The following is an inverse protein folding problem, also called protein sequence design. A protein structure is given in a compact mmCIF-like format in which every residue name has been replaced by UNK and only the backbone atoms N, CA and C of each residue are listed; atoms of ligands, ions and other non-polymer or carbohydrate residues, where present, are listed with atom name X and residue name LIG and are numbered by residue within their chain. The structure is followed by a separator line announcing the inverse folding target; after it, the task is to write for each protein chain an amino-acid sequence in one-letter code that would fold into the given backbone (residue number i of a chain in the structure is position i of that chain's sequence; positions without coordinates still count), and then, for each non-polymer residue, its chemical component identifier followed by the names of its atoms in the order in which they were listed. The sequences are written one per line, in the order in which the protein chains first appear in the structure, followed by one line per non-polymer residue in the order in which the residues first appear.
data_IF_994449552592
#
_entry.id   IF_994449552592
#
_cell.length_a   1.000
_cell.length_b   1.000
_cell.length_c   1.000
_cell.angle_alpha   90.00
_cell.angle_beta   90.00
_cell.angle_gamma   90.00
#
_symmetry.space_group_name_H-M   'P 1'
#
loop_
_entity.id
_entity.type
_entity.pdbx_description
1 polymer ?
#
# COMPACT_ATOMS: atom_id res chain seq x y z
N UNK A 1 18.60 70.67 -6.40
CA UNK A 1 19.13 69.59 -7.25
C UNK A 1 19.72 68.91 -6.00
N UNK A 2 19.31 67.69 -5.66
CA UNK A 2 19.49 66.77 -4.78
C UNK A 2 19.42 64.90 -5.18
N UNK A 3 19.95 64.39 -5.97
CA UNK A 3 19.26 63.42 -6.74
C UNK A 3 18.73 62.03 -5.75
N UNK A 4 17.65 61.39 -6.43
CA UNK A 4 17.68 60.24 -6.19
C UNK A 4 17.81 58.74 -5.94
N UNK A 5 17.46 58.29 -4.64
CA UNK A 5 17.20 56.99 -5.00
C UNK A 5 16.60 56.25 -3.78
N UNK A 6 15.20 55.34 -3.56
CA UNK A 6 15.05 54.77 -3.03
C UNK A 6 14.79 53.62 -3.32
N UNK A 7 16.10 52.39 -2.71
CA UNK A 7 16.16 51.24 -3.23
C UNK A 7 14.83 50.62 -2.27
N UNK A 8 14.11 50.67 -3.49
CA UNK A 8 12.71 49.42 -3.15
C UNK A 8 13.29 48.02 -3.26
N UNK A 9 13.59 47.25 -2.24
CA UNK A 9 13.73 45.82 -1.83
C UNK A 9 12.45 44.99 -2.49
N UNK A 10 12.49 44.96 -3.73
CA UNK A 10 11.36 43.33 -3.77
C UNK A 10 11.21 42.65 -3.02
N UNK A 11 10.71 41.68 -2.50
CA UNK A 11 10.09 41.02 -1.49
C UNK A 11 10.76 40.09 -2.40
N UNK A 12 11.63 39.03 -1.96
CA UNK A 12 11.79 37.28 -2.70
C UNK A 12 10.47 36.72 -2.43
N UNK A 13 9.93 36.60 -4.09
CA UNK A 13 9.07 35.88 -3.70
C UNK A 13 9.51 34.30 -3.31
N UNK A 14 8.68 33.59 -2.38
CA UNK A 14 8.82 32.42 -1.90
C UNK A 14 8.37 31.55 -3.24
N UNK A 15 8.80 30.66 -3.62
CA UNK A 15 8.65 29.81 -4.27
C UNK A 15 7.75 29.02 -3.51
N UNK A 16 6.16 29.43 -3.36
CA UNK A 16 5.15 28.04 -3.14
C UNK A 16 5.23 26.94 -3.99
N UNK A 17 5.73 25.84 -3.97
CA UNK A 17 5.83 25.21 -4.63
C UNK A 17 4.52 24.00 -3.86
N UNK A 18 3.33 24.16 -5.04
CA UNK A 18 2.13 23.74 -3.95
C UNK A 18 2.42 22.20 -4.72
N UNK A 19 2.09 21.54 -3.88
CA UNK A 19 0.41 20.20 -3.73
C UNK A 19 1.76 18.69 -3.60
N UNK A 20 2.82 19.10 -4.05
CA UNK A 20 3.11 17.33 -3.62
C UNK A 20 4.37 17.36 -2.43
N UNK A 21 3.81 16.30 -1.50
CA UNK A 21 5.35 16.07 -0.50
C UNK A 21 6.54 15.80 -0.66
N UNK A 22 7.24 16.47 0.28
CA UNK A 22 8.88 15.77 -0.30
C UNK A 22 9.17 14.55 -0.70
N UNK A 23 10.01 13.77 -1.19
CA UNK A 23 10.72 12.92 -1.37
C UNK A 23 11.10 12.23 0.30
N UNK A 24 11.73 13.24 0.83
CA UNK A 24 12.30 13.08 1.82
C UNK A 24 12.26 12.63 2.74
N UNK A 25 10.62 13.27 3.03
CA UNK A 25 9.62 13.15 3.94
C UNK A 25 8.68 12.10 3.67
N UNK A 26 8.06 11.06 2.73
CA UNK A 26 7.53 10.20 2.13
C UNK A 26 8.58 9.24 2.25
N UNK A 27 10.21 9.03 1.96
CA UNK A 27 10.59 8.09 2.06
C UNK A 27 11.10 7.87 4.11
N UNK A 28 11.40 8.80 4.85
CA UNK A 28 11.34 8.77 6.27
C UNK A 28 10.23 7.98 6.90
N UNK A 29 9.07 8.55 6.40
CA UNK A 29 7.69 7.97 6.42
C UNK A 29 7.26 6.14 6.00
N UNK A 30 7.92 5.77 5.37
CA UNK A 30 8.04 4.52 5.04
C UNK A 30 6.72 4.79 3.86
N UNK A 31 7.07 5.39 3.41
CA UNK A 31 5.76 5.95 1.91
C UNK A 31 6.86 5.91 0.70
N UNK A 32 6.67 4.84 -0.20
CA UNK A 32 7.16 5.46 -1.79
C UNK A 32 6.92 5.98 -2.40
N UNK A 33 7.94 7.42 -2.58
CA UNK A 33 7.86 8.29 -3.46
C UNK A 33 7.45 8.47 -4.33
N UNK A 34 7.57 7.42 -5.40
CA UNK A 34 7.29 6.99 -6.59
C UNK A 34 5.76 6.61 -7.14
N UNK A 35 5.44 6.00 -5.76
CA UNK A 35 4.08 5.08 -6.10
C UNK A 35 3.01 5.90 -5.30
N UNK A 36 3.22 6.81 -4.48
CA UNK A 36 2.69 7.42 -2.88
C UNK A 36 2.45 6.17 -2.42
N UNK A 37 1.95 5.07 -1.94
CA UNK A 37 2.16 3.84 -1.18
C UNK A 37 2.81 3.51 -0.11
N UNK A 38 1.86 3.19 0.74
CA UNK A 38 2.88 2.88 2.24
C UNK A 38 2.55 1.48 2.38
N UNK A 39 3.53 0.89 2.50
CA UNK A 39 3.54 -1.14 2.91
C UNK A 39 2.87 -1.33 4.26
N UNK A 40 2.00 -0.29 5.23
CA UNK A 40 2.02 -0.44 6.31
C UNK A 40 0.18 -1.00 6.24
N UNK A 41 -0.24 -0.61 5.03
CA UNK A 41 -1.55 -1.29 4.50
C UNK A 41 -1.33 -2.55 4.56
N UNK A 42 -0.61 -2.93 3.75
CA UNK A 42 -0.39 -5.18 3.28
C UNK A 42 -0.43 -5.62 5.38
N UNK A 43 -0.17 -4.66 5.91
CA UNK A 43 0.23 -5.18 7.76
C UNK A 43 -1.61 -5.99 7.74
N UNK A 44 -2.67 -4.83 7.23
CA UNK A 44 -4.15 -5.62 7.48
C UNK A 44 -4.24 -6.97 6.76
N UNK A 45 -4.02 -7.21 5.72
CA UNK A 45 -3.92 -7.93 5.39
C UNK A 45 -3.40 -9.46 5.96
N UNK A 46 -2.02 -9.27 6.30
CA UNK A 46 -1.36 -9.88 6.87
C UNK A 46 -1.91 -10.83 7.88
N UNK A 47 -2.46 -9.45 9.33
CA UNK A 47 -3.03 -10.23 9.93
C UNK A 47 -4.36 -11.15 9.54
N UNK A 48 -5.21 -11.04 8.69
CA UNK A 48 -6.57 -11.87 8.09
C UNK A 48 -5.50 -13.36 7.95
N UNK A 49 -4.62 -13.26 7.10
CA UNK A 49 -3.66 -14.36 6.53
C UNK A 49 -3.12 -15.53 7.88
N UNK A 50 -2.51 -14.50 9.00
CA UNK A 50 -1.82 -15.10 10.12
C UNK A 50 -2.79 -15.94 10.87
N UNK A 51 -4.39 -15.46 10.79
CA UNK A 51 -5.32 -15.98 11.49
C UNK A 51 -5.82 -17.18 10.77
N UNK A 52 -5.86 -17.00 9.50
CA UNK A 52 -6.46 -18.03 8.76
C UNK A 52 -5.15 -19.54 9.14
N UNK A 53 -4.07 -19.21 8.79
CA UNK A 53 -3.39 -20.02 9.31
C UNK A 53 -2.94 -20.58 10.35
N UNK A 54 -3.14 -19.88 11.36
CA UNK A 54 -3.44 -20.40 12.77
C UNK A 54 -4.86 -21.30 12.94
N UNK A 55 -5.79 -21.44 12.14
CA UNK A 55 -7.18 -22.33 11.99
C UNK A 55 -6.92 -23.88 12.73
N UNK A 56 -6.31 -24.22 11.74
CA UNK A 56 -5.90 -25.45 11.22
C UNK A 56 -5.46 -26.19 12.32
N UNK A 57 -4.30 -25.62 13.19
CA UNK A 57 -3.94 -26.17 14.63
C UNK A 57 -4.74 -25.50 16.30
N UNK A 58 -5.27 -24.27 16.07
CA UNK A 58 -5.71 -23.34 16.61
C UNK A 58 -7.36 -22.78 16.16
N UNK A 59 -8.09 -23.68 16.28
CA UNK A 59 -9.26 -23.27 15.61
C UNK A 59 -10.17 -22.19 16.35
N UNK A 60 -10.41 -21.47 17.35
CA UNK A 60 -10.41 -20.25 18.06
C UNK A 60 -10.27 -18.74 17.03
N UNK A 61 -8.97 -19.39 16.82
CA UNK A 61 -8.91 -18.18 15.64
C UNK A 61 -9.65 -17.45 14.74
N UNK A 62 -10.23 -18.30 14.23
CA UNK A 62 -11.60 -18.35 13.80
C UNK A 62 -12.35 -17.12 14.04
N UNK A 63 -12.77 -17.01 15.21
CA UNK A 63 -13.48 -16.32 15.91
C UNK A 63 -13.02 -14.40 15.23
N UNK A 64 -11.59 -14.51 15.82
CA UNK A 64 -10.77 -12.98 15.78
C UNK A 64 -11.07 -12.92 14.28
N UNK A 65 -10.50 -14.27 12.89
CA UNK A 65 -10.79 -13.99 11.27
C UNK A 65 -12.20 -13.54 10.96
N UNK A 66 -12.98 -13.87 11.89
CA UNK A 66 -14.66 -13.29 11.51
C UNK A 66 -15.09 -12.37 12.01
N UNK A 67 -14.48 -11.54 13.05
CA UNK A 67 -14.38 -10.06 13.73
C UNK A 67 -12.98 -9.16 12.53
N UNK A 68 -12.57 -9.70 11.86
CA UNK A 68 -11.90 -8.61 10.73
C UNK A 68 -12.57 -8.03 10.14
N UNK A 69 -12.78 -7.27 9.46
CA UNK A 69 -13.24 -5.88 8.55
C UNK A 69 -12.53 -5.29 7.68
N UNK A 70 -12.73 -5.14 6.44
CA UNK A 70 -12.25 -5.14 5.41
C UNK A 70 -12.06 -3.53 5.37
N UNK A 71 -11.02 -2.79 5.47
CA UNK A 71 -10.77 -1.42 4.94
C UNK A 71 -9.74 -0.93 4.01
N UNK A 72 -10.39 0.15 3.37
CA UNK A 72 -9.51 0.70 2.41
C UNK A 72 -8.58 1.20 2.75
N UNK A 73 -7.67 1.66 1.59
CA UNK A 73 -6.24 2.26 1.94
C UNK A 73 -6.58 3.47 2.75
N UNK A 74 -7.66 4.17 2.59
CA UNK A 74 -7.88 5.41 3.40
C UNK A 74 -8.54 5.07 4.68
N UNK A 75 -9.11 4.50 4.69
CA UNK A 75 -9.95 4.27 5.99
C UNK A 75 -9.11 3.18 6.78
N UNK A 76 -7.93 2.49 6.02
CA UNK A 76 -7.19 1.77 7.22
C UNK A 76 -6.12 2.77 7.96
N UNK A 77 -5.77 4.01 7.07
CA UNK A 77 -4.31 4.94 7.95
C UNK A 77 -5.15 5.60 8.32
N UNK A 78 -6.74 6.24 8.17
CA UNK A 78 -7.11 7.31 9.39
C UNK A 78 -7.69 6.40 10.79
N UNK A 79 -7.90 5.00 10.63
CA UNK A 79 -7.84 4.15 11.82
C UNK A 79 -6.44 3.88 12.57
N UNK A 80 -5.72 4.12 11.95
CA UNK A 80 -4.61 3.59 12.04
C UNK A 80 -3.57 4.50 13.58
N UNK A 81 -2.58 3.88 14.02
CA UNK A 81 -1.90 4.43 14.95
C UNK A 81 -0.34 5.03 13.94
N UNK A 82 -0.64 4.49 12.93
CA UNK A 82 0.66 5.31 11.87
C UNK A 82 0.74 6.46 11.98
N UNK A 83 2.00 6.61 11.85
CA UNK A 83 2.77 8.18 12.67
C UNK A 83 1.95 9.04 11.40
N UNK A 84 2.40 8.88 10.22
CA UNK A 84 2.30 9.55 9.16
C UNK A 84 1.48 9.27 8.24
N UNK A 85 -0.14 9.16 9.17
CA UNK A 85 -1.04 8.72 7.81
C UNK A 85 -1.66 9.53 7.37
N UNK A 86 -2.15 11.01 7.87
CA UNK A 86 -2.01 11.80 6.78
C UNK A 86 -1.21 11.98 6.12
N UNK A 87 -0.14 12.17 5.58
CA UNK A 87 0.82 12.16 4.45
C UNK A 87 0.59 10.96 3.49
N UNK A 88 0.25 9.72 3.92
CA UNK A 88 0.10 8.44 3.13
C UNK A 88 -1.34 8.49 2.61
N UNK A 89 -2.35 8.93 3.08
CA UNK A 89 -3.69 9.52 2.64
C UNK A 89 -3.44 9.77 1.91
N UNK A 90 -2.28 11.61 1.43
CA UNK A 90 -2.62 12.87 0.49
C UNK A 90 -1.39 12.31 -0.53
N UNK A 91 -0.47 11.48 -0.03
CA UNK A 91 0.33 10.56 -1.12
C UNK A 91 0.07 10.06 -2.06
N UNK A 92 -1.05 9.05 -1.64
CA UNK A 92 -2.44 8.08 -2.26
C UNK A 92 -2.85 8.43 -2.96
N UNK A 93 -3.75 9.52 -2.88
CA UNK A 93 -4.60 10.98 -2.76
C UNK A 93 -4.06 11.49 -4.43
N UNK A 94 -2.65 11.62 -4.27
CA UNK A 94 -2.03 12.08 -5.21
C UNK A 94 -1.23 11.56 -5.92
N UNK A 95 -1.39 9.98 -6.02
CA UNK A 95 -0.64 9.43 -7.24
C UNK A 95 -0.95 8.89 -8.29
N UNK A 96 -0.34 8.60 -9.01
CA UNK A 96 -0.64 8.05 -10.66
C UNK A 96 -1.72 7.12 -10.61
N UNK A 97 -3.23 7.52 -11.48
CA UNK A 97 -4.64 6.58 -11.34
C UNK A 97 -4.28 5.39 -12.07
N UNK A 98 -3.60 5.06 -12.41
CA UNK A 98 -2.74 4.32 -12.92
C UNK A 98 -2.17 2.82 -12.02
N UNK A 99 -0.99 3.29 -11.20
CA UNK A 99 -1.17 2.75 -10.09
C UNK A 99 -1.93 3.15 -8.59
N UNK A 100 -2.74 3.53 -8.49
CA UNK A 100 -3.68 3.62 -7.69
C UNK A 100 -4.86 2.50 -8.07
N UNK A 101 -5.41 2.45 -9.35
CA UNK A 101 -6.42 1.25 -9.70
C UNK A 101 -5.85 -0.19 -10.12
N UNK A 102 -4.20 -0.27 -10.32
CA UNK A 102 -3.54 -1.57 -10.59
C UNK A 102 -3.94 -1.99 -9.22
N UNK A 103 -3.19 -1.22 -8.05
CA UNK A 103 -3.68 -1.87 -6.66
C UNK A 103 -4.77 -1.56 -5.63
N UNK A 104 -5.64 -1.00 -5.97
CA UNK A 104 -6.87 -0.80 -5.59
C UNK A 104 -7.58 -2.46 -6.17
N UNK A 105 -7.53 -2.70 -7.11
CA UNK A 105 -7.89 -3.41 -8.13
C UNK A 105 -7.53 -5.12 -7.01
N UNK A 106 -5.95 -5.13 -6.73
CA UNK A 106 -5.52 -6.25 -6.39
C UNK A 106 -6.38 -6.59 -4.65
N UNK A 107 -5.94 -5.27 -3.93
CA UNK A 107 -6.78 -5.20 -2.86
C UNK A 107 -8.29 -5.18 -2.68
N UNK A 108 -8.59 -5.01 -3.40
CA UNK A 108 -10.72 -5.17 -3.56
C UNK A 108 -10.67 -6.66 -3.74
N UNK A 109 -9.59 -7.62 -4.33
CA UNK A 109 -9.83 -8.95 -4.44
C UNK A 109 -9.52 -9.84 -3.65
N UNK A 110 -8.63 -9.65 -2.65
CA UNK A 110 -7.74 -9.78 -1.16
C UNK A 110 -9.21 -9.57 -0.74
N UNK A 111 -9.64 -8.62 -0.48
CA UNK A 111 -10.77 -8.32 0.28
C UNK A 111 -11.92 -8.93 -0.02
N UNK A 112 -12.53 -9.54 -1.13
CA UNK A 112 -13.34 -10.26 -1.85
C UNK A 112 -13.40 -11.52 -1.10
N UNK A 113 -12.08 -12.23 -1.58
CA UNK A 113 -11.74 -13.83 -1.28
C UNK A 113 -11.59 -13.50 0.33
N UNK A 114 -11.27 -12.74 1.10
CA UNK A 114 -11.74 -12.87 2.28
C UNK A 114 -13.19 -12.81 3.34
N UNK A 115 -13.60 -12.23 2.48
CA UNK A 115 -15.16 -11.80 2.79
C UNK A 115 -16.01 -12.99 2.33
N UNK A 116 -15.78 -13.33 1.25
CA UNK A 116 -16.75 -14.73 0.99
C UNK A 116 -16.31 -16.03 1.81
N UNK A 117 -15.06 -16.06 2.04
CA UNK A 117 -14.08 -17.20 3.07
C UNK A 117 -14.86 -16.95 4.71
N UNK A 118 -15.20 -15.48 4.99
CA UNK A 118 -15.91 -15.67 6.33
C UNK A 118 -16.90 -15.53 6.74
N UNK A 119 -18.13 -15.77 5.37
CA UNK A 119 -19.04 -15.92 5.28
C UNK A 119 -19.48 -17.46 5.00
N UNK A 120 -18.45 -18.19 3.94
CA UNK A 120 -18.61 -19.61 3.88
C UNK A 120 -18.68 -20.23 5.45
N UNK A 121 -17.39 -19.68 6.38
CA UNK A 121 -16.97 -20.27 7.35
C UNK A 121 -18.12 -20.12 8.59
N UNK A 122 -18.78 -19.08 8.74
CA UNK A 122 -20.04 -18.88 9.39
C UNK A 122 -21.32 -19.53 8.77
N UNK A 123 -21.14 -20.25 7.38
CA UNK A 123 -21.96 -21.40 7.57
C UNK A 123 -21.63 -22.91 7.47
N UNK A 124 -20.48 -23.03 7.06
CA UNK A 124 -19.84 -24.51 7.72
C UNK A 124 -20.32 -25.11 8.93
N UNK A 125 -21.37 -26.40 8.66
CA UNK A 125 -21.10 -27.20 10.15
C UNK A 125 -20.58 -28.02 10.51
N UNK A 126 -19.30 -28.36 10.06
CA UNK A 126 -18.09 -29.04 9.75
C UNK A 126 -16.86 -28.64 10.26
N UNK A 127 -16.15 -28.33 11.18
CA UNK A 127 -15.11 -28.02 11.41
C UNK A 127 -13.66 -28.37 10.54
N UNK A 128 -13.79 -29.57 9.58
CA UNK A 128 -12.96 -30.08 8.52
C UNK A 128 -13.08 -29.16 7.28
N UNK A 129 -14.32 -28.52 7.12
CA UNK A 129 -14.63 -27.85 6.16
C UNK A 129 -13.97 -26.24 6.58
N UNK A 130 -14.42 -25.51 7.73
CA UNK A 130 -13.49 -24.24 8.06
C UNK A 130 -11.84 -24.20 7.88
N UNK A 131 -11.39 -25.59 8.24
CA UNK A 131 -9.86 -25.89 8.12
C UNK A 131 -9.51 -25.54 6.53
N UNK A 132 -10.47 -26.37 5.94
CA UNK A 132 -10.16 -26.39 4.09
C UNK A 132 -10.25 -24.63 3.76
N UNK A 133 -11.66 -24.29 4.06
CA UNK A 133 -11.84 -22.99 3.69
C UNK A 133 -10.19 -21.67 4.06
N UNK A 134 -9.84 -22.05 5.48
CA UNK A 134 -8.72 -21.57 5.91
C UNK A 134 -7.31 -21.26 5.01
N UNK A 135 -7.23 -23.15 4.80
CA UNK A 135 -5.80 -23.23 3.25
C UNK A 135 -5.99 -22.48 2.66
N UNK A 136 -7.00 -22.90 1.72
CA UNK A 136 -7.47 -22.38 0.74
C UNK A 136 -7.11 -20.84 0.55
N UNK A 137 -7.74 -20.18 1.26
CA UNK A 137 -7.61 -18.87 1.27
C UNK A 137 -6.42 -17.52 1.40
N UNK A 138 -5.63 -18.28 2.39
CA UNK A 138 -4.29 -18.29 2.48
C UNK A 138 -3.73 -18.20 1.03
N UNK A 139 -3.68 -19.97 0.67
CA UNK A 139 -2.84 -20.07 -0.51
C UNK A 139 -3.34 -18.63 -1.60
N UNK A 140 -4.75 -18.55 -1.62
CA UNK A 140 -4.78 -17.07 -2.98
C UNK A 140 -4.72 -16.02 -2.18
N UNK A 141 -5.05 -15.75 -1.58
CA UNK A 141 -4.67 -14.30 -0.79
C UNK A 141 -3.05 -14.05 -0.32
N UNK A 142 -2.23 -15.02 -0.46
CA UNK A 142 -0.77 -14.48 -0.09
C UNK A 142 0.03 -14.61 -1.79
N UNK A 143 -0.21 -14.71 -2.83
CA UNK A 143 -0.01 -14.18 -4.28
C UNK A 143 -0.48 -12.84 -4.20
N UNK A 144 -1.39 -12.45 -4.07
CA UNK A 144 -2.19 -11.57 -4.02
C UNK A 144 -1.30 -10.28 -3.25
N UNK A 145 -0.95 -10.13 -2.24
CA UNK A 145 -0.01 -10.04 -0.99
C UNK A 145 1.19 -9.63 -1.50
N UNK A 146 1.90 -10.38 -1.90
CA UNK A 146 2.65 -10.19 -2.85
C UNK A 146 2.78 -9.30 -4.74
N UNK A 147 1.85 -9.61 -4.96
CA UNK A 147 2.11 -8.49 -6.11
C UNK A 147 1.86 -6.71 -5.40
N UNK A 148 0.44 -6.93 -4.53
CA UNK A 148 0.69 -5.94 -4.03
C UNK A 148 1.57 -4.93 -3.54
N UNK A 149 2.33 -5.68 -2.40
CA UNK A 149 3.66 -4.94 -2.12
C UNK A 149 4.74 -4.94 -3.46
N UNK A 150 4.81 -5.44 -4.84
CA UNK A 150 5.36 -5.28 -5.55
C UNK A 150 5.06 -3.46 -6.27
N UNK A 151 3.77 -3.78 -6.22
CA UNK A 151 3.19 -2.25 -6.92
C UNK A 151 3.51 -1.25 -5.76
N UNK A 152 3.57 -1.10 -4.45
CA UNK A 152 4.14 -0.26 -3.66
C UNK A 152 5.40 0.12 -4.03
N UNK A 153 6.50 -1.47 -3.83
CA UNK A 153 7.70 -0.62 -4.48
C UNK A 153 8.08 -0.28 -5.38
N UNK A 154 7.13 -0.35 -6.40
CA UNK A 154 7.51 0.31 -7.87
C UNK A 154 8.66 -0.77 -8.49
N UNK A 155 8.94 -0.77 -10.18
CA UNK A 155 9.80 -1.22 -10.52
C UNK A 155 10.99 -1.05 -10.35
N UNK A 156 11.69 -1.78 -9.91
CA UNK A 156 13.30 -1.57 -9.33
C UNK A 156 14.10 -0.54 -10.50
N UNK A 157 14.66 -0.27 -10.01
CA UNK A 157 15.49 0.81 -10.88
C UNK A 157 16.76 -0.71 -11.63
N UNK A 158 17.08 -1.25 -10.96
CA UNK A 158 17.78 -2.26 -11.72
C UNK A 158 17.57 -2.66 -13.27
N UNK A 159 16.15 -2.83 -12.99
CA UNK A 159 15.66 -3.47 -14.43
C UNK A 159 15.99 -2.44 -15.17
N UNK A 160 15.70 -1.35 -15.30
CA UNK A 160 15.78 -0.23 -16.43
C UNK A 160 17.06 -0.29 -16.72
N UNK A 161 18.31 0.18 -15.63
CA UNK A 161 20.11 0.40 -15.75
C UNK A 161 20.53 -0.59 -16.62
N UNK A 162 19.90 -2.04 -16.22
CA UNK A 162 21.02 -2.80 -17.15
C UNK A 162 20.88 -3.02 -18.73
N UNK A 163 19.01 -2.93 -18.99
CA UNK A 163 18.91 -2.59 -20.76
C UNK A 163 19.67 -1.46 -21.21
N UNK A 164 19.66 -0.60 -21.02
CA UNK A 164 20.71 0.69 -21.48
C UNK A 164 21.85 0.62 -21.23
N UNK A 165 22.86 -0.19 -20.50
CA UNK A 165 23.85 -0.57 -20.92
C UNK A 165 23.96 -1.61 -21.41
N UNK A 166 23.47 -2.67 -21.48
CA UNK A 166 23.31 -3.45 -22.51
C UNK A 166 23.19 -2.82 -24.48
N UNK A 167 22.32 -2.01 -24.45
CA UNK A 167 22.37 -1.28 -25.60
C UNK A 167 23.16 -0.18 -26.03
N UNK A 168 23.67 0.11 -25.06
CA UNK A 168 25.10 1.00 -25.31
C UNK A 168 26.37 0.71 -25.36
N UNK A 169 26.89 -0.78 -25.29
CA UNK A 169 27.51 -1.27 -25.38
C UNK A 169 27.68 -2.54 -26.07
N UNK A 170 27.43 -2.48 -27.43
CA UNK A 170 27.97 -3.36 -28.43
C UNK A 170 29.54 -3.46 -28.33
N UNK A 171 30.22 -4.46 -28.09
CA UNK A 171 31.56 -4.83 -28.64
C UNK A 171 31.87 -4.83 -29.61
N UNK A 172 33.21 -4.39 -29.17
CA UNK A 172 34.19 -4.41 -30.75
C UNK A 172 34.23 -5.12 -31.46
#
# INVERSE_FOLDING_TARGET
MVSSSVKTVLPVANPANSGAPDVAQLTAANINPRTGLATDYLNHFNEAIMLLEMIPDMPECMTDFLEWQPLSYREHFAASNFKARDLAIAAYDSADDAIRTEFDNITGAMTSILTAVGAAMREAQQDKTRIALARQATGWVRPLVTLAGGIIHGPSVEADADVDYIMSHKLP
#
